data_IF_783296710865
#
_entry.id   IF_783296710865
#
_cell.length_a   1.000
_cell.length_b   1.000
_cell.length_c   1.000
_cell.angle_alpha   90.00
_cell.angle_beta   90.00
_cell.angle_gamma   90.00
#
_symmetry.space_group_name_H-M   'P 1'
#
loop_
_entity.id
_entity.type
_entity.pdbx_description
1 polymer ?
#
# COMPACT_ATOMS: atom_id res chain seq x y z
N UNK A 1 21.63 1.86 13.67
CA UNK A 1 20.50 3.25 13.70
C UNK A 1 19.13 2.66 13.99
N UNK A 2 18.47 3.92 14.65
CA UNK A 2 17.63 3.72 14.95
C UNK A 2 16.40 4.56 14.15
N UNK A 3 16.29 3.79 12.70
CA UNK A 3 14.91 4.25 12.15
C UNK A 3 13.57 3.32 12.39
N UNK A 4 13.16 4.40 13.52
CA UNK A 4 12.91 3.83 15.24
C UNK A 4 10.52 4.19 14.34
N UNK A 5 10.02 3.06 14.25
CA UNK A 5 8.69 3.34 13.36
C UNK A 5 8.25 3.44 12.44
N UNK A 6 8.52 2.64 11.10
CA UNK A 6 7.75 3.45 10.46
C UNK A 6 6.26 2.59 10.56
N UNK A 7 5.47 3.58 11.44
CA UNK A 7 3.97 2.70 11.33
C UNK A 7 3.62 2.61 10.35
N UNK A 8 2.98 1.39 10.45
CA UNK A 8 2.40 0.20 9.31
C UNK A 8 1.57 0.82 8.30
N UNK A 9 0.85 1.74 8.58
CA UNK A 9 -0.05 2.85 7.98
C UNK A 9 0.73 3.53 7.29
N UNK A 10 1.97 4.03 7.29
CA UNK A 10 2.15 5.04 6.35
C UNK A 10 3.58 3.63 5.34
N UNK A 11 3.64 3.03 5.46
CA UNK A 11 3.87 1.74 4.64
C UNK A 11 2.40 1.33 3.61
N UNK A 12 1.73 1.27 4.27
CA UNK A 12 0.28 1.19 3.58
C UNK A 12 -0.49 2.28 2.37
N UNK A 13 -0.04 3.56 2.82
CA UNK A 13 -0.35 4.71 2.15
C UNK A 13 1.04 4.68 1.42
N UNK A 14 2.21 4.42 1.49
CA UNK A 14 2.73 4.43 0.03
C UNK A 14 2.58 3.28 -0.76
N UNK A 15 2.37 2.40 -0.37
CA UNK A 15 1.85 1.56 -1.17
C UNK A 15 0.51 1.94 -2.11
N UNK A 16 -0.24 2.67 -1.89
CA UNK A 16 -1.30 2.84 -2.56
C UNK A 16 -0.76 4.37 -3.42
N UNK A 17 0.12 5.00 -2.91
CA UNK A 17 0.54 6.17 -4.01
C UNK A 17 1.41 5.25 -5.08
N UNK A 18 2.26 4.70 -4.99
CA UNK A 18 2.89 3.62 -5.64
C UNK A 18 1.87 3.08 -6.90
N UNK A 19 1.00 2.58 -6.22
CA UNK A 19 -0.39 1.50 -7.62
C UNK A 19 -0.98 2.68 -8.14
N UNK A 20 -1.40 4.09 -7.46
CA UNK A 20 -2.15 5.03 -8.39
C UNK A 20 -0.79 5.69 -9.24
N UNK A 21 0.01 5.91 -9.15
CA UNK A 21 1.46 6.04 -9.79
C UNK A 21 1.33 5.72 -11.48
N UNK A 22 0.48 4.10 -11.02
CA UNK A 22 0.25 3.20 -12.21
C UNK A 22 1.36 2.15 -11.81
N UNK A 23 1.74 1.92 -10.88
CA UNK A 23 2.64 1.06 -11.17
C UNK A 23 1.77 -0.73 -10.88
N UNK A 24 2.47 -1.93 -11.17
CA UNK A 24 2.03 -3.07 -11.27
C UNK A 24 1.79 -3.50 -9.75
N UNK A 25 0.54 -3.97 -9.04
CA UNK A 25 0.42 -4.31 -7.86
C UNK A 25 1.37 -5.70 -7.55
N UNK A 26 1.64 -6.54 -8.99
CA UNK A 26 2.43 -7.87 -8.52
C UNK A 26 3.95 -7.42 -8.51
N UNK A 27 4.32 -6.28 -8.91
CA UNK A 27 5.43 -6.03 -8.22
C UNK A 27 6.24 -5.45 -7.11
N UNK A 28 5.11 -4.31 -7.04
CA UNK A 28 4.37 -3.98 -5.15
C UNK A 28 4.61 -4.89 -4.04
N UNK A 29 3.64 -5.89 -4.25
CA UNK A 29 3.47 -6.84 -3.32
C UNK A 29 4.80 -7.89 -2.66
N UNK A 30 5.51 -7.82 -3.66
CA UNK A 30 7.06 -8.34 -3.56
C UNK A 30 7.97 -7.84 -3.11
N UNK A 31 7.92 -6.48 -3.71
CA UNK A 31 8.47 -5.33 -2.85
C UNK A 31 8.49 -5.00 -1.63
N UNK A 32 7.03 -5.35 -1.21
CA UNK A 32 6.77 -5.07 0.38
C UNK A 32 6.31 -6.22 1.18
N UNK A 33 7.03 -7.45 0.24
CA UNK A 33 6.54 -8.55 0.90
C UNK A 33 5.46 -8.71 1.71
N UNK A 34 4.60 -8.67 0.80
CA UNK A 34 3.05 -9.03 1.52
C UNK A 34 2.17 -9.66 -0.09
N UNK A 35 1.35 -10.74 0.52
CA UNK A 35 0.53 -11.40 -0.10
C UNK A 35 -0.27 -10.45 -1.09
N UNK A 36 -0.35 -11.13 -2.34
CA UNK A 36 -1.05 -10.13 -4.04
C UNK A 36 -3.16 -10.09 -2.63
N UNK A 37 -3.71 -11.05 -2.26
CA UNK A 37 -4.63 -10.87 -0.97
C UNK A 37 -4.44 -9.56 -0.20
N UNK A 38 -3.53 -9.27 0.04
CA UNK A 38 -2.96 -8.46 0.92
C UNK A 38 -2.82 -7.10 0.38
N UNK A 39 -2.10 -6.72 -0.91
CA UNK A 39 -2.37 -5.66 -1.52
C UNK A 39 -3.59 -5.70 -1.73
N UNK A 40 -4.22 -6.08 -2.18
CA UNK A 40 -5.77 -5.32 -2.73
C UNK A 40 -6.90 -5.38 -2.01
N UNK A 41 -6.76 -6.03 0.03
CA UNK A 41 -7.44 -5.55 0.43
C UNK A 41 -6.70 -3.84 0.63
N UNK A 42 -5.45 -3.76 0.64
CA UNK A 42 -4.87 -2.12 1.03
C UNK A 42 -5.58 -1.29 0.64
N UNK A 43 -5.67 -1.75 -0.91
CA UNK A 43 -6.13 -0.83 -2.07
C UNK A 43 -7.43 -0.50 -1.88
N UNK A 44 -8.44 -1.31 -1.69
CA UNK A 44 -9.70 -1.72 -1.51
C UNK A 44 -9.77 -0.25 -0.11
N UNK A 45 -9.54 -0.89 0.93
CA UNK A 45 -9.72 -0.08 2.31
C UNK A 45 -9.36 1.24 2.15
N UNK A 46 -7.88 1.76 1.48
CA UNK A 46 -8.20 3.11 1.63
C UNK A 46 -8.53 4.07 0.26
N UNK A 47 -8.62 3.38 -1.36
CA UNK A 47 -9.55 3.76 -2.21
C UNK A 47 -11.10 3.72 -1.79
N UNK A 48 -11.53 3.35 -1.22
CA UNK A 48 -13.32 3.64 -0.45
C UNK A 48 -13.01 4.50 0.45
N UNK A 49 -11.92 5.09 0.84
CA UNK A 49 -12.04 6.46 1.80
C UNK A 49 -11.99 7.75 0.74
N UNK A 50 -10.84 7.42 -0.26
CA UNK A 50 -10.88 8.70 -1.05
C UNK A 50 -11.65 9.09 -2.18
N UNK A 51 -13.48 8.18 -1.92
CA UNK A 51 -13.68 8.60 -3.65
C UNK A 51 -15.38 8.91 -2.49
N UNK A 52 -15.30 8.69 -1.47
CA UNK A 52 -16.64 8.74 -0.67
C UNK A 52 -16.71 10.68 -0.30
N UNK A 53 -16.05 11.68 -0.56
CA UNK A 53 -16.33 12.88 -0.56
C UNK A 53 -17.21 13.75 -1.58
#
# INVERSE_FOLDING_TARGET
MPWQKCNRMDERLKFVARVLDGEKIAALCREFCISRKTGHKIITAITTAVWKD
#
